data_IF_610314816410
#
_entry.id   IF_610314816410
#
_cell.length_a   1.000
_cell.length_b   1.000
_cell.length_c   1.000
_cell.angle_alpha   90.00
_cell.angle_beta   90.00
_cell.angle_gamma   90.00
#
_symmetry.space_group_name_H-M   'P 1'
#
loop_
_entity.id
_entity.type
_entity.pdbx_description
1 polymer ?
#
# COMPACT_ATOMS: atom_id res chain seq x y z
N UNK A 1 -12.45 35.36 -26.39
CA UNK A 1 -10.94 35.39 -25.19
C UNK A 1 -11.99 34.43 -24.09
N UNK A 2 -12.97 34.34 -23.45
CA UNK A 2 -13.55 34.49 -21.95
C UNK A 2 -13.42 33.22 -21.69
N UNK A 3 -13.67 31.88 -22.87
CA UNK A 3 -13.76 30.70 -22.80
C UNK A 3 -12.01 29.99 -22.34
N UNK A 4 -11.27 30.56 -22.74
CA UNK A 4 -9.58 30.36 -22.08
C UNK A 4 -9.77 30.47 -20.44
N UNK A 5 -10.32 31.56 -20.11
CA UNK A 5 -10.77 32.27 -18.86
C UNK A 5 -11.21 30.71 -17.90
N UNK A 6 -12.89 30.41 -18.22
CA UNK A 6 -13.33 29.92 -17.54
C UNK A 6 -12.75 28.19 -17.69
N UNK A 7 -12.39 28.01 -18.60
CA UNK A 7 -11.53 26.87 -18.61
C UNK A 7 -10.24 26.54 -17.37
N UNK A 8 -9.85 27.48 -17.19
CA UNK A 8 -8.56 27.98 -16.32
C UNK A 8 -8.97 27.72 -14.71
N UNK A 9 -10.02 28.73 -14.27
CA UNK A 9 -10.96 28.33 -13.33
C UNK A 9 -11.16 27.20 -13.10
N UNK A 10 -12.14 26.58 -14.09
CA UNK A 10 -12.33 25.26 -13.60
C UNK A 10 -11.10 23.68 -13.18
N UNK A 11 -9.60 24.23 -14.17
CA UNK A 11 -8.65 23.45 -13.84
C UNK A 11 -8.16 23.52 -12.57
N UNK A 12 -8.55 24.46 -11.94
CA UNK A 12 -7.59 25.03 -10.70
C UNK A 12 -8.11 23.94 -9.93
N UNK A 13 -9.52 23.83 -9.84
CA UNK A 13 -10.13 22.74 -8.85
C UNK A 13 -10.13 21.31 -9.43
N UNK A 14 -10.49 20.66 -10.52
CA UNK A 14 -10.49 19.42 -10.95
C UNK A 14 -9.43 18.69 -11.15
N UNK A 15 -8.30 19.66 -11.23
CA UNK A 15 -7.33 18.87 -11.56
C UNK A 15 -6.35 18.17 -9.88
N UNK A 16 -6.53 19.04 -9.17
CA UNK A 16 -6.42 18.45 -7.79
C UNK A 16 -6.96 17.30 -7.35
N UNK A 17 -8.50 17.77 -7.24
CA UNK A 17 -9.09 16.76 -7.08
C UNK A 17 -8.96 14.99 -7.82
N UNK A 18 -8.85 15.19 -9.17
CA UNK A 18 -8.51 14.23 -9.67
C UNK A 18 -7.24 13.23 -9.59
N UNK A 19 -6.15 13.89 -9.30
CA UNK A 19 -4.91 13.06 -8.64
C UNK A 19 -5.16 12.76 -7.58
N UNK A 20 -6.14 13.52 -6.17
CA UNK A 20 -6.83 12.73 -4.95
C UNK A 20 -7.59 11.41 -5.22
N UNK A 21 -7.95 11.57 -6.53
CA UNK A 21 -9.16 10.23 -7.01
C UNK A 21 -7.97 9.31 -7.33
N UNK A 22 -7.31 9.67 -8.61
CA UNK A 22 -6.14 8.77 -8.64
C UNK A 22 -5.01 8.02 -7.66
N UNK A 23 -4.59 8.84 -6.49
CA UNK A 23 -3.83 8.20 -5.80
C UNK A 23 -4.64 6.97 -4.76
N UNK A 24 -6.09 8.09 -4.71
CA UNK A 24 -6.84 7.07 -3.84
C UNK A 24 -7.33 5.58 -4.12
N UNK A 25 -7.12 5.21 -5.48
CA UNK A 25 -6.79 4.20 -6.73
C UNK A 25 -6.22 3.43 -6.25
N UNK A 26 -4.92 4.51 -6.13
CA UNK A 26 -3.74 3.06 -5.97
C UNK A 26 -3.16 2.75 -4.86
N UNK A 27 -4.03 3.47 -3.87
CA UNK A 27 -3.92 2.80 -2.49
C UNK A 27 -4.71 2.07 -2.15
N UNK A 28 -5.66 1.88 -2.55
CA UNK A 28 -6.91 0.52 -3.02
C UNK A 28 -5.83 -0.71 -3.52
N UNK A 29 -4.98 -0.52 -4.88
CA UNK A 29 -4.44 -1.24 -5.38
C UNK A 29 -3.06 -1.96 -4.61
N UNK A 30 -2.71 -1.28 -3.32
CA UNK A 30 -1.49 -1.37 -2.72
C UNK A 30 -2.55 -1.99 -1.05
N UNK A 31 -3.55 -1.57 -1.24
CA UNK A 31 -4.21 -2.33 0.18
C UNK A 31 -4.25 -4.04 -0.12
N UNK A 32 -4.74 -4.34 -1.58
CA UNK A 32 -5.01 -5.58 -2.06
C UNK A 32 -3.88 -6.46 -2.05
N UNK A 33 -2.52 -5.65 -2.06
CA UNK A 33 -1.44 -6.35 -2.30
C UNK A 33 -1.09 -6.74 -0.91
N UNK A 34 -1.12 -6.09 0.01
CA UNK A 34 -0.96 -6.32 1.66
C UNK A 34 -1.68 -6.94 1.91
N UNK A 35 -2.76 -7.12 1.66
CA UNK A 35 -3.99 -8.54 2.28
C UNK A 35 -3.43 -9.59 1.42
N UNK A 36 -2.82 -10.05 0.13
CA UNK A 36 -2.62 -11.15 -0.17
C UNK A 36 -1.28 -11.56 -0.03
N UNK A 37 -0.44 -10.60 0.86
CA UNK A 37 0.54 -10.61 1.59
C UNK A 37 0.15 -11.34 2.89
N UNK A 38 -0.58 -11.05 3.86
CA UNK A 38 -1.23 -11.81 4.81
C UNK A 38 -1.69 -12.59 4.27
N UNK A 39 -2.43 -13.23 3.78
CA UNK A 39 -2.66 -14.48 3.51
C UNK A 39 -1.89 -15.14 3.01
N UNK A 40 -0.75 -14.86 2.53
CA UNK A 40 0.72 -15.65 1.95
C UNK A 40 1.27 -16.02 3.43
N UNK A 41 1.16 -15.03 4.67
CA UNK A 41 1.82 -15.52 5.63
C UNK A 41 1.38 -16.19 6.74
N UNK A 42 -0.03 -16.26 6.80
CA UNK A 42 -0.87 -17.30 7.10
C UNK A 42 -0.60 -18.66 6.80
N UNK A 43 -0.45 -18.87 4.92
CA UNK A 43 -0.48 -20.14 4.77
C UNK A 43 1.11 -20.25 5.09
N UNK A 44 2.08 -19.74 5.15
CA UNK A 44 3.41 -20.00 5.63
C UNK A 44 3.43 -20.74 6.80
N UNK A 45 3.03 -20.03 7.90
CA UNK A 45 2.59 -20.14 9.37
C UNK A 45 1.93 -21.84 9.84
N UNK A 46 1.11 -21.84 8.65
CA UNK A 46 0.41 -23.39 8.71
C UNK A 46 1.62 -24.54 8.60
N UNK A 47 2.64 -24.55 7.95
CA UNK A 47 3.78 -25.76 7.88
C UNK A 47 4.95 -24.54 8.73
N UNK A 48 4.89 -23.60 9.34
CA UNK A 48 6.05 -23.47 10.03
C UNK A 48 5.53 -22.12 11.54
N UNK A 49 6.96 -22.46 11.93
CA UNK A 49 6.42 -21.69 13.53
C UNK A 49 6.47 -20.89 13.69
N UNK A 50 7.24 -20.15 12.54
CA UNK A 50 7.32 -18.51 12.44
C UNK A 50 6.58 -18.04 11.22
N UNK A 51 6.45 -16.43 11.32
CA UNK A 51 6.02 -15.86 10.01
C UNK A 51 7.43 -15.50 9.03
N UNK A 52 6.95 -15.68 7.57
CA UNK A 52 8.06 -15.59 7.03
C UNK A 52 8.60 -14.29 6.50
N UNK A 53 9.71 -14.35 6.50
CA UNK A 53 10.68 -13.34 5.46
C UNK A 53 10.23 -13.29 4.14
N UNK A 54 10.15 -11.77 3.39
CA UNK A 54 10.22 -11.65 1.79
C UNK A 54 10.85 -12.95 1.11
N UNK A 55 12.40 -13.14 1.57
CA UNK A 55 12.63 -14.49 0.48
C UNK A 55 11.74 -15.82 1.20
N UNK A 56 11.69 -16.56 2.53
CA UNK A 56 11.00 -17.01 2.85
C UNK A 56 9.65 -17.52 2.46
N UNK A 57 8.82 -16.89 2.06
CA UNK A 57 7.63 -16.58 1.48
C UNK A 57 8.04 -17.15 -0.19
N UNK A 58 9.08 -16.31 -0.93
CA UNK A 58 9.39 -16.66 -1.98
C UNK A 58 10.02 -18.11 -2.60
N UNK A 59 10.66 -18.57 -1.39
CA UNK A 59 11.22 -19.89 -1.53
C UNK A 59 10.12 -20.93 -1.46
N UNK A 60 8.98 -20.58 -0.89
CA UNK A 60 7.57 -21.35 -0.37
C UNK A 60 6.54 -21.44 -1.15
N UNK A 61 7.39 -20.87 -2.16
CA UNK A 61 5.98 -20.25 -3.65
C UNK A 61 5.05 -19.63 -3.55
N UNK A 62 4.92 -19.11 -1.93
CA UNK A 62 4.07 -17.74 -1.51
C UNK A 62 4.74 -16.04 -1.87
N UNK A 63 5.19 -15.75 -2.74
CA UNK A 63 6.08 -14.81 -2.93
C UNK A 63 5.04 -13.86 -3.16
N UNK A 64 5.70 -12.33 -2.81
CA UNK A 64 4.53 -11.71 -2.52
C UNK A 64 5.10 -10.30 -3.56
N UNK A 65 4.43 -9.84 -4.10
CA UNK A 65 4.90 -8.18 -4.76
C UNK A 65 5.51 -7.48 -4.02
N UNK A 66 7.13 -7.14 -4.08
CA UNK A 66 8.29 -6.71 -3.53
C UNK A 66 8.10 -4.84 -3.97
N UNK A 67 7.76 -4.38 -5.09
CA UNK A 67 7.67 -3.60 -5.70
C UNK A 67 6.24 -3.70 -6.83
N UNK A 68 5.83 -2.00 -7.12
CA UNK A 68 5.53 -1.88 -8.32
C UNK A 68 5.86 -0.49 -8.68
N UNK A 69 4.68 0.09 -9.67
CA UNK A 69 4.93 1.53 -10.26
C UNK A 69 5.03 2.91 -8.79
N UNK A 70 4.48 2.77 -8.15
CA UNK A 70 3.79 3.47 -6.80
C UNK A 70 4.11 3.40 -5.40
N UNK A 71 4.54 2.07 -4.99
CA UNK A 71 4.38 1.51 -3.77
C UNK A 71 5.83 0.22 -3.78
N UNK A 72 6.23 1.02 -2.61
CA UNK A 72 7.76 -0.33 -2.27
C UNK A 72 6.86 -1.10 -1.35
N UNK A 73 6.83 -2.71 -1.19
CA UNK A 73 6.07 -3.50 -0.38
C UNK A 73 7.74 -4.06 0.85
N UNK A 74 7.71 -4.27 1.65
CA UNK A 74 8.63 -4.95 2.54
C UNK A 74 7.81 -5.47 3.69
N UNK A 75 7.99 -6.63 4.38
CA UNK A 75 8.02 -7.46 5.99
C UNK A 75 9.05 -6.80 6.53
N UNK A 76 9.13 -5.41 7.28
CA UNK A 76 10.05 -4.75 8.03
C UNK A 76 9.85 -6.19 9.76
N UNK A 77 8.86 -6.58 9.56
CA UNK A 77 9.24 -7.90 11.10
C UNK A 77 8.57 -9.28 10.81
N UNK A 78 9.09 -10.01 11.00
CA UNK A 78 8.80 -11.56 10.92
C UNK A 78 9.61 -12.50 11.87
N UNK A 79 8.61 -12.74 13.13
CA UNK A 79 9.13 -13.87 14.01
C UNK A 79 8.04 -14.59 14.23
N UNK A 80 8.38 -15.53 15.19
CA UNK A 80 6.96 -16.60 15.97
C UNK A 80 5.49 -15.89 16.26
N UNK A 81 6.12 -15.13 16.26
CA UNK A 81 4.76 -14.37 16.98
C UNK A 81 3.89 -13.16 16.73
N UNK A 82 4.82 -12.22 15.38
CA UNK A 82 4.41 -11.01 14.73
C UNK A 82 4.68 -11.29 13.56
N UNK A 83 4.32 -10.40 12.66
CA UNK A 83 4.70 -9.87 11.44
C UNK A 83 4.02 -8.43 11.45
N UNK A 84 5.05 -7.54 10.14
CA UNK A 84 4.23 -6.93 9.90
C UNK A 84 4.70 -6.26 8.16
N UNK A 85 3.51 -6.59 7.19
CA UNK A 85 3.75 -6.26 5.81
C UNK A 85 3.29 -4.28 5.96
N UNK A 86 4.24 -3.91 4.81
CA UNK A 86 4.32 -2.55 4.71
C UNK A 86 4.40 -1.94 3.30
N UNK A 87 3.13 -1.31 3.36
CA UNK A 87 3.38 -0.28 1.77
C UNK A 87 4.03 0.70 1.76
N UNK A 88 5.02 1.20 1.37
CA UNK A 88 5.49 2.67 0.96
C UNK A 88 5.67 3.27 -0.27
N UNK A 89 5.23 4.54 -0.13
CA UNK A 89 5.08 5.19 -1.57
C UNK A 89 6.71 5.32 -1.76
N UNK A 90 6.78 4.78 -3.27
CA UNK A 90 7.73 5.35 -3.69
C UNK A 90 8.33 6.53 -4.09
N UNK A 91 9.35 6.83 -3.87
CA UNK A 91 9.98 8.11 -4.15
C UNK A 91 10.03 8.26 -5.83
N UNK A 92 9.61 9.93 -6.00
CA UNK A 92 9.53 10.04 -7.41
C UNK A 92 8.51 10.40 -8.01
N UNK A 93 7.30 9.46 -7.48
CA UNK A 93 5.94 9.48 -7.81
C UNK A 93 4.75 10.31 -7.43
N UNK A 94 4.01 10.33 -7.79
CA UNK A 94 3.03 11.30 -7.12
C UNK A 94 2.12 10.68 -6.04
N UNK A 95 2.88 9.61 -5.28
CA UNK A 95 1.78 8.86 -4.79
C UNK A 95 2.55 9.06 -3.17
N UNK A 96 4.14 9.99 -3.46
CA UNK A 96 4.34 10.78 -2.31
C UNK A 96 3.48 11.74 -1.79
N UNK A 97 2.81 12.06 -2.45
CA UNK A 97 1.74 13.27 -2.28
C UNK A 97 0.56 12.76 -1.29
N UNK A 98 0.48 11.48 -1.40
CA UNK A 98 -0.62 10.90 -0.64
C UNK A 98 -0.78 11.30 0.80
N UNK A 99 -0.48 11.98 1.38
CA UNK A 99 -0.41 12.54 2.99
C UNK A 99 -1.80 12.08 3.54
N UNK A 100 -2.08 11.88 4.82
CA UNK A 100 -0.90 11.12 5.38
C UNK A 100 -0.28 9.97 5.08
N UNK A 101 -1.50 8.86 4.23
CA UNK A 101 -1.31 7.51 3.58
C UNK A 101 -0.20 7.44 2.78
N UNK A 102 1.21 8.00 2.69
CA UNK A 102 2.12 7.46 1.80
C UNK A 102 2.85 6.23 2.54
N UNK A 103 2.06 5.76 3.77
CA UNK A 103 2.88 4.30 4.36
C UNK A 103 1.68 3.65 5.03
N UNK A 104 1.68 2.50 4.57
CA UNK A 104 0.57 0.93 4.89
C UNK A 104 0.97 0.04 5.53
N UNK A 105 0.56 0.06 6.65
CA UNK A 105 0.91 -1.24 7.32
C UNK A 105 -0.07 -2.45 7.67
N UNK A 106 -0.06 -3.42 7.30
CA UNK A 106 -0.80 -4.27 8.50
C UNK A 106 0.06 -5.40 8.92
N UNK A 107 -0.80 -6.09 9.67
CA UNK A 107 -0.54 -7.08 10.80
C UNK A 107 -1.55 -8.13 11.02
N UNK A 108 -0.68 -8.97 11.83
CA UNK A 108 -1.59 -10.41 12.09
C UNK A 108 -2.80 -9.82 12.92
N UNK A 109 -2.76 -9.01 13.69
CA UNK A 109 -4.23 -8.54 14.30
C UNK A 109 -5.10 -7.83 13.79
N UNK A 110 -4.91 -7.48 12.53
CA UNK A 110 -5.48 -6.22 11.55
C UNK A 110 -5.57 -5.05 12.22
N UNK A 111 -4.09 -4.54 12.58
CA UNK A 111 -4.28 -3.31 12.80
C UNK A 111 -3.23 -2.98 12.00
N UNK A 112 -4.09 -2.03 11.25
CA UNK A 112 -3.76 -1.29 9.83
C UNK A 112 -2.66 0.67 10.11
N UNK A 113 -1.55 0.12 11.49
CA UNK A 113 -0.84 1.33 11.52
C UNK A 113 -1.78 2.54 12.23
N UNK A 114 -0.70 3.83 12.12
CA UNK A 114 -1.35 5.10 12.68
C UNK A 114 -2.36 5.78 11.97
N UNK A 115 -2.50 5.46 10.64
CA UNK A 115 -3.56 5.90 9.75
C UNK A 115 -4.41 5.43 8.92
N UNK A 116 -5.43 4.44 10.04
CA UNK A 116 -6.33 3.71 9.96
C UNK A 116 -7.03 4.45 8.76
N UNK A 117 -7.46 5.79 9.06
CA UNK A 117 -8.33 6.39 7.69
C UNK A 117 -7.89 6.30 6.79
N UNK A 118 -6.66 6.18 6.16
CA UNK A 118 -6.33 5.85 4.75
C UNK A 118 -6.71 4.12 4.32
N UNK A 119 -7.37 3.04 4.98
CA UNK A 119 -8.01 1.69 4.40
C UNK A 119 -9.26 2.23 4.67
N UNK A 120 -9.98 3.03 5.18
CA UNK A 120 -11.63 3.51 4.45
C UNK A 120 -11.48 3.35 2.83
N UNK A 121 -12.52 2.71 2.64
CA UNK A 121 -13.15 2.56 0.99
C UNK A 121 -13.73 4.35 1.00
#
# INVERSE_FOLDING_TARGET
>A
MIVVVVIAIIAMFAYPAYMDYVRKGRRADAQSHLLAAQIAQERYRAYNNDYGTVGELASAGLGITTSDNFYNYTIPVATSSAYEVRATAKAGTDQVNDTPCTVLTLNQSNDFGTDASCWKR
#
